data_IF_040889532857
#
_entry.id   IF_040889532857
#
_cell.length_a   1.000
_cell.length_b   1.000
_cell.length_c   1.000
_cell.angle_alpha   90.00
_cell.angle_beta   90.00
_cell.angle_gamma   90.00
#
_symmetry.space_group_name_H-M   'P 1'
#
loop_
_entity.id
_entity.type
_entity.pdbx_description
1 polymer ?
#
# COMPACT_ATOMS: atom_id res chain seq x y z
N UNK A 1 13.08 -12.74 -1.10
CA UNK A 1 11.37 -12.73 -1.31
C UNK A 1 11.36 -10.93 -1.13
N UNK A 2 9.93 -10.57 -2.28
CA UNK A 2 8.98 -9.72 -2.14
C UNK A 2 7.84 -9.71 -2.45
N UNK A 3 7.11 -8.96 -1.32
CA UNK A 3 5.84 -9.41 -1.32
C UNK A 3 4.28 -8.12 -3.02
N UNK A 4 3.86 -8.79 -3.16
CA UNK A 4 3.07 -8.47 -4.22
C UNK A 4 2.54 -6.87 -4.29
N UNK A 5 2.38 -5.94 -3.30
CA UNK A 5 2.48 -4.65 -3.43
C UNK A 5 3.43 -3.89 -3.71
N UNK A 6 4.70 -4.66 -3.40
CA UNK A 6 6.04 -3.82 -3.83
C UNK A 6 6.32 -4.10 -5.40
N UNK A 7 6.07 -4.97 -5.57
CA UNK A 7 6.20 -5.96 -7.06
C UNK A 7 4.67 -4.88 -7.88
N UNK A 8 3.58 -4.68 -7.31
CA UNK A 8 2.70 -4.20 -8.53
C UNK A 8 2.93 -2.50 -8.27
N UNK A 9 3.45 -1.75 -7.11
CA UNK A 9 4.29 -0.36 -6.79
C UNK A 9 5.59 0.00 -7.92
N UNK A 10 6.46 -1.13 -7.68
CA UNK A 10 7.61 -0.93 -8.45
C UNK A 10 7.39 -1.06 -10.02
N UNK A 11 6.25 -1.91 -10.47
CA UNK A 11 5.85 -1.66 -11.72
C UNK A 11 5.47 -0.48 -12.22
N UNK A 12 4.41 -0.61 -11.54
CA UNK A 12 4.15 1.17 -12.17
C UNK A 12 5.07 1.99 -12.20
N UNK A 13 5.53 2.53 -11.17
CA UNK A 13 6.95 3.38 -10.60
C UNK A 13 7.75 3.50 -12.30
N UNK A 14 8.26 1.71 -12.49
CA UNK A 14 9.38 1.64 -13.77
C UNK A 14 8.11 2.00 -14.92
N UNK A 15 7.23 2.10 -15.21
CA UNK A 15 6.48 2.47 -16.23
C UNK A 15 5.60 4.12 -16.06
N UNK A 16 6.62 4.92 -15.09
CA UNK A 16 6.51 6.12 -14.95
C UNK A 16 5.09 7.19 -14.79
N UNK A 17 4.54 5.85 -13.84
CA UNK A 17 3.33 6.47 -12.43
C UNK A 17 3.97 6.50 -11.42
N UNK A 18 3.33 8.09 -11.27
CA UNK A 18 4.03 8.52 -10.19
C UNK A 18 2.75 9.01 -8.81
N UNK A 19 1.83 9.00 -9.35
CA UNK A 19 0.52 9.34 -8.11
C UNK A 19 -0.56 8.06 -8.26
N UNK A 20 -0.66 7.57 -6.74
CA UNK A 20 -1.67 6.73 -6.78
C UNK A 20 -2.53 6.97 -5.76
N UNK A 21 -3.86 6.81 -5.95
CA UNK A 21 -4.90 6.71 -5.37
C UNK A 21 -5.51 5.45 -4.01
N UNK A 22 -4.63 4.47 -4.92
CA UNK A 22 -5.67 2.72 -4.01
C UNK A 22 -4.59 1.81 -4.40
N UNK A 23 -4.50 1.21 -3.53
CA UNK A 23 -4.41 -0.39 -4.24
C UNK A 23 -4.89 -1.72 -3.21
N UNK A 24 -5.79 -2.63 -3.95
CA UNK A 24 -6.00 -3.64 -3.52
C UNK A 24 -5.33 -4.43 -3.63
N UNK A 25 -5.58 -5.01 -1.91
CA UNK A 25 -4.39 -6.41 -1.40
C UNK A 25 -5.36 -7.70 -1.22
N UNK A 26 -5.43 -8.64 -1.72
CA UNK A 26 -6.13 -9.86 -1.99
C UNK A 26 -5.19 -10.67 -1.69
N UNK A 27 -5.92 -11.35 -0.10
CA UNK A 27 -5.13 -12.79 0.79
C UNK A 27 -5.82 -13.66 1.03
N UNK A 28 -6.02 -15.08 1.06
CA UNK A 28 -6.20 -16.10 1.67
C UNK A 28 -8.12 -15.88 2.01
N UNK A 29 -8.47 -16.31 3.30
CA UNK A 29 -9.48 -16.26 3.72
C UNK A 29 -10.25 -15.20 4.23
N UNK A 30 -9.23 -14.09 4.31
CA UNK A 30 -9.63 -13.28 5.07
C UNK A 30 -8.86 -11.53 4.56
N UNK A 31 -9.20 -10.38 5.03
CA UNK A 31 -8.69 -9.34 5.04
C UNK A 31 -7.47 -9.48 5.31
N UNK A 32 -6.33 -9.19 4.40
CA UNK A 32 -4.63 -8.74 4.90
C UNK A 32 -3.93 -7.65 4.65
N UNK A 33 -3.81 -6.77 6.17
CA UNK A 33 -2.86 -5.99 5.94
C UNK A 33 -1.37 -5.89 5.66
N UNK A 34 -0.69 -4.96 4.75
CA UNK A 34 0.56 -5.20 4.31
C UNK A 34 1.53 -4.92 5.21
N UNK A 35 2.39 -5.82 4.79
CA UNK A 35 3.68 -5.84 6.10
C UNK A 35 4.29 -4.30 6.46
N UNK A 36 5.07 -4.48 7.63
CA UNK A 36 5.58 -3.44 7.82
C UNK A 36 6.38 -2.64 6.66
N UNK A 37 7.14 -3.40 6.13
CA UNK A 37 8.15 -2.66 5.02
C UNK A 37 7.35 -2.32 3.37
N UNK A 38 5.83 -3.15 3.04
CA UNK A 38 5.08 -2.67 2.55
C UNK A 38 4.60 -1.28 2.71
N UNK A 39 4.46 -1.28 3.71
CA UNK A 39 3.57 0.44 4.41
C UNK A 39 4.53 1.35 4.43
N UNK A 40 5.96 1.05 4.33
CA UNK A 40 6.71 2.18 4.28
C UNK A 40 7.18 2.51 3.16
N UNK A 41 7.44 1.58 2.37
CA UNK A 41 7.49 1.91 0.09
C UNK A 41 5.95 2.20 0.09
N UNK A 42 5.07 2.22 0.55
CA UNK A 42 3.74 2.68 -0.07
C UNK A 42 3.91 4.30 0.38
N UNK A 43 4.07 4.33 1.53
CA UNK A 43 4.20 5.62 1.73
C UNK A 43 4.96 6.95 1.59
N UNK A 44 6.13 6.27 1.25
CA UNK A 44 7.19 7.12 0.36
C UNK A 44 6.65 7.59 -0.88
N UNK A 45 5.92 6.65 -1.49
CA UNK A 45 4.94 7.27 -2.80
C UNK A 45 3.51 8.26 -2.77
N UNK A 46 2.86 6.96 -1.84
CA UNK A 46 1.73 7.89 -1.56
C UNK A 46 1.22 7.48 0.04
N UNK A 47 1.30 8.38 0.55
CA UNK A 47 1.06 8.59 2.37
C UNK A 47 -0.49 8.61 2.57
N UNK A 48 -0.96 9.39 1.34
CA UNK A 48 -2.71 9.53 1.51
C UNK A 48 -3.28 8.16 0.84
N UNK A 49 -2.60 7.00 0.25
CA UNK A 49 -2.67 6.07 -0.16
C UNK A 49 -4.12 5.10 0.60
N UNK A 50 -5.31 4.93 -0.21
CA UNK A 50 -6.59 3.57 0.05
C UNK A 50 -5.97 2.57 0.01
N UNK A 51 -6.25 1.80 1.03
CA UNK A 51 -5.75 0.16 0.89
C UNK A 51 -6.67 -0.42 0.94
N UNK A 52 -7.41 -1.16 0.17
CA UNK A 52 -8.53 -2.01 -0.32
C UNK A 52 -7.86 -3.12 0.14
N UNK A 53 -8.20 -4.02 1.72
CA UNK A 53 -7.96 -5.20 1.81
C UNK A 53 -9.08 -6.50 1.62
N UNK A 54 -8.93 -7.39 0.75
CA UNK A 54 -9.78 -8.08 0.26
C UNK A 54 -9.54 -10.00 0.81
N UNK A 55 -10.49 -10.62 0.89
CA UNK A 55 -10.28 -12.12 0.66
C UNK A 55 -9.94 -12.56 -0.30
N UNK A 56 -9.64 -13.74 -0.79
CA UNK A 56 -8.74 -14.38 -1.98
C UNK A 56 -9.99 -14.46 -3.14
N UNK A 57 -11.14 -14.14 -2.53
CA UNK A 57 -12.44 -14.33 -3.60
C UNK A 57 -13.16 -12.68 -3.62
N UNK A 58 -12.59 -11.74 -3.26
CA UNK A 58 -12.91 -11.00 -3.04
C UNK A 58 -14.70 -10.45 -2.61
N UNK A 59 -14.85 -11.55 -1.75
CA UNK A 59 -16.23 -11.14 -1.22
C UNK A 59 -16.48 -10.32 -0.23
N UNK A 60 -15.74 -10.34 0.87
CA UNK A 60 -15.68 -10.09 2.35
C UNK A 60 -14.00 -8.74 1.83
N UNK A 61 -14.44 -7.69 2.29
CA UNK A 61 -13.48 -6.42 2.04
C UNK A 61 -13.61 -5.14 3.36
N UNK A 62 -12.64 -4.54 3.61
CA UNK A 62 -12.38 -3.56 4.43
C UNK A 62 -11.22 -2.28 4.01
N UNK A 63 -11.92 -0.71 4.32
CA UNK A 63 -10.90 0.27 3.55
C UNK A 63 -10.17 0.73 4.30
N UNK A 64 -8.78 1.01 4.61
CA UNK A 64 -8.27 1.73 5.68
C UNK A 64 -7.48 2.70 4.49
N UNK A 65 -7.13 3.85 5.89
CA UNK A 65 -6.14 4.78 4.81
C UNK A 65 -4.78 4.03 5.43
N UNK A 66 -3.69 4.31 4.67
CA UNK A 66 -2.20 3.90 4.90
C UNK A 66 -1.61 4.55 6.21
N UNK A 67 -2.36 6.20 6.12
CA UNK A 67 -1.65 6.99 7.31
C UNK A 67 -2.06 6.47 8.74
N UNK A 68 -3.24 5.40 8.72
CA UNK A 68 -3.82 4.41 9.75
C UNK A 68 -3.10 3.46 10.33
N UNK A 69 -2.13 2.78 9.29
CA UNK A 69 -1.70 1.69 9.06
C UNK A 69 -0.07 2.24 9.58
N UNK A 70 0.46 3.53 9.16
CA UNK A 70 1.45 3.49 9.35
C UNK A 70 1.30 5.19 10.05
N UNK A 71 1.19 5.46 11.31
CA UNK A 71 1.10 6.58 11.79
C UNK A 71 1.76 7.31 12.07
N UNK A 72 2.89 8.13 11.72
CA UNK A 72 3.52 9.25 11.90
C UNK A 72 4.84 8.61 11.17
N UNK A 73 4.74 7.87 10.30
CA UNK A 73 5.87 7.29 9.17
C UNK A 73 6.41 8.24 8.30
N UNK A 74 7.78 8.09 8.97
CA UNK A 74 9.22 8.79 8.02
C UNK A 74 8.72 8.82 6.44
N UNK A 75 9.07 10.00 5.55
CA UNK A 75 8.45 9.82 3.93
C UNK A 75 9.39 11.29 3.88
N UNK A 76 8.66 11.48 2.16
CA UNK A 76 9.42 12.75 1.91
C UNK A 76 9.14 14.00 2.50
N UNK A 77 7.90 14.14 3.21
CA UNK A 77 8.00 15.55 4.20
C UNK A 77 8.82 15.50 4.91
N UNK A 78 9.49 14.70 5.85
CA UNK A 78 10.78 14.29 6.70
C UNK A 78 12.18 14.86 6.10
N UNK A 79 11.97 14.63 4.53
CA UNK A 79 13.50 14.69 3.79
C UNK A 79 13.36 16.26 2.73
N UNK A 80 12.19 17.71 2.82
CA UNK A 80 11.90 18.16 2.74
C UNK A 80 11.61 18.09 0.65
N UNK A 81 10.77 17.39 0.64
CA UNK A 81 10.57 16.74 -0.35
C UNK A 81 9.15 16.30 -0.52
#
# INVERSE_FOLDING_TARGET
>A
TVCAERVALFKAVSEGVREFRALAVACGQGPCAPCGACRQVLYEFAPDLLLILADGEGKAWETVRLSELLPRGFGPKELGR
#
